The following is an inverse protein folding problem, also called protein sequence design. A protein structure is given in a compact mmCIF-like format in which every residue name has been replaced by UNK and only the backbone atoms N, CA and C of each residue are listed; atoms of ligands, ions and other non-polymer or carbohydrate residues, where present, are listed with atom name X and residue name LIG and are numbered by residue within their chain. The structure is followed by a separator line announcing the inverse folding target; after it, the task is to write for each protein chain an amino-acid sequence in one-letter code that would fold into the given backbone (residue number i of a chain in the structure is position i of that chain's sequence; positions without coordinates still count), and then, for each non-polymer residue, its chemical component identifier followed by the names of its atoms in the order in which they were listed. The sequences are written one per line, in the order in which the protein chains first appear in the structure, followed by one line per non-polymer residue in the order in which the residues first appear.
data_IF_368041976465
#
_entry.id   IF_368041976465
#
_cell.length_a   1.000
_cell.length_b   1.000
_cell.length_c   1.000
_cell.angle_alpha   90.00
_cell.angle_beta   90.00
_cell.angle_gamma   90.00
#
_symmetry.space_group_name_H-M   'P 1'
#
loop_
_entity.id
_entity.type
_entity.pdbx_description
1 polymer ?
#
# COMPACT_ATOMS: atom_id res chain seq x y z
N UNK A 1 7.41 2.58 -8.33
CA UNK A 1 6.85 3.55 -8.87
C UNK A 1 5.81 4.27 -8.48
N UNK A 2 5.27 4.97 -9.41
CA UNK A 2 3.89 5.98 -9.20
C UNK A 2 2.43 4.74 -10.03
N UNK A 3 1.58 4.57 -9.23
CA UNK A 3 0.75 4.02 -9.58
C UNK A 3 -0.52 4.55 -10.24
N UNK A 4 -0.40 5.73 -11.10
CA UNK A 4 -0.95 6.28 -12.46
C UNK A 4 -0.24 6.37 -13.89
N UNK A 5 -1.19 6.52 -14.61
CA UNK A 5 -0.83 7.01 -15.85
C UNK A 5 0.41 8.18 -16.00
N UNK A 6 1.43 8.33 -16.57
CA UNK A 6 2.01 9.33 -16.84
C UNK A 6 1.34 10.59 -17.28
N UNK A 7 0.41 10.33 -18.46
CA UNK A 7 -0.61 11.03 -19.28
C UNK A 7 0.20 11.79 -20.37
N UNK A 8 1.93 11.08 -20.45
CA UNK A 8 2.71 11.68 -21.76
C UNK A 8 2.58 11.38 -23.09
N UNK A 9 2.61 11.89 -23.87
CA UNK A 9 2.86 11.35 -25.50
C UNK A 9 3.68 10.43 -25.77
N UNK A 10 4.94 10.35 -24.67
CA UNK A 10 6.28 10.34 -25.27
C UNK A 10 6.61 9.31 -24.31
N UNK A 11 5.53 8.68 -23.47
CA UNK A 11 5.48 7.61 -23.30
C UNK A 11 5.36 6.24 -23.73
N UNK A 12 5.91 5.36 -23.63
CA UNK A 12 5.01 4.56 -24.83
C UNK A 12 4.30 3.40 -23.72
N UNK A 13 5.01 3.01 -22.69
CA UNK A 13 4.56 1.40 -22.14
C UNK A 13 4.38 1.94 -20.45
N UNK A 14 3.36 1.19 -20.10
CA UNK A 14 3.01 1.17 -18.62
C UNK A 14 3.23 -0.23 -17.90
N UNK A 15 3.90 -0.59 -17.03
CA UNK A 15 4.24 -1.88 -16.61
C UNK A 15 3.63 -2.37 -15.60
N UNK A 16 2.62 -3.26 -15.36
CA UNK A 16 1.87 -3.68 -13.95
C UNK A 16 1.97 -4.45 -13.75
N UNK A 17 1.18 -5.51 -12.51
CA UNK A 17 0.53 -6.57 -12.45
C UNK A 17 -0.35 -7.39 -12.98
N UNK A 18 -0.86 -8.44 -13.34
CA UNK A 18 -2.15 -8.95 -13.76
C UNK A 18 -3.15 -8.71 -12.57
N UNK A 19 -2.35 -9.36 -10.99
CA UNK A 19 -3.37 -9.37 -10.15
C UNK A 19 -3.62 -7.79 -9.38
N UNK A 20 -3.18 -6.94 -10.50
CA UNK A 20 -2.97 -5.39 -9.67
C UNK A 20 -4.05 -4.84 -10.29
N UNK A 21 -4.35 -5.40 -11.90
CA UNK A 21 -5.11 -4.47 -12.43
C UNK A 21 -6.21 -4.92 -12.65
N UNK A 22 -7.54 -3.93 -13.17
CA UNK A 22 -9.23 -4.59 -13.20
C UNK A 22 -9.04 -5.26 -14.81
N UNK A 23 -9.80 -6.00 -15.06
CA UNK A 23 -10.04 -5.96 -16.60
C UNK A 23 -10.10 -5.10 -17.66
N UNK A 24 -10.70 -3.77 -17.33
CA UNK A 24 -10.70 -2.60 -17.93
C UNK A 24 -9.80 -1.60 -18.17
N UNK A 25 -8.52 -2.07 -17.17
CA UNK A 25 -7.59 -0.81 -17.01
C UNK A 25 -6.73 -0.28 -18.29
N UNK A 26 -6.74 -0.93 -19.45
CA UNK A 26 -6.28 -0.39 -20.62
C UNK A 26 -7.12 0.98 -20.45
N UNK A 27 -8.12 1.25 -20.48
CA UNK A 27 -8.97 2.60 -20.37
C UNK A 27 -8.45 3.63 -19.11
N UNK A 28 -7.52 3.31 -18.24
CA UNK A 28 -7.21 4.55 -17.34
C UNK A 28 -5.64 4.72 -17.93
N UNK A 29 -5.30 4.24 -18.88
CA UNK A 29 -3.75 4.66 -18.90
C UNK A 29 -3.45 5.38 -20.36
N UNK A 30 -2.78 6.52 -20.39
CA UNK A 30 -2.15 7.07 -22.10
C UNK A 30 -1.34 6.22 -22.57
N UNK A 31 -0.41 4.75 -21.86
CA UNK A 31 0.83 4.82 -22.11
C UNK A 31 0.01 3.17 -22.93
N UNK A 32 0.55 2.26 -23.39
CA UNK A 32 -0.05 0.77 -23.48
C UNK A 32 0.68 -0.09 -22.59
N UNK A 33 -0.54 -0.38 -21.80
CA UNK A 33 -0.66 -0.99 -19.88
C UNK A 33 -0.38 -2.33 -20.75
N UNK A 34 1.18 -2.86 -20.19
CA UNK A 34 1.49 -4.45 -20.29
C UNK A 34 1.62 -4.72 -18.91
N UNK A 35 0.94 -6.09 -18.94
CA UNK A 35 0.25 -6.70 -17.43
C UNK A 35 1.31 -8.04 -17.21
N UNK A 36 2.30 -7.65 -15.99
CA UNK A 36 3.09 -9.00 -16.19
C UNK A 36 2.74 -9.63 -15.00
N UNK A 37 3.26 -10.78 -15.07
CA UNK A 37 2.65 -12.11 -14.17
C UNK A 37 2.64 -11.59 -12.56
N UNK A 38 1.53 -12.46 -12.08
CA UNK A 38 1.30 -11.72 -10.38
C UNK A 38 0.86 -10.79 -10.08
N UNK A 39 1.85 -9.93 -8.94
CA UNK A 39 1.83 -8.43 -8.70
C UNK A 39 2.82 -7.79 -9.76
N UNK A 40 3.71 -8.10 -10.70
CA UNK A 40 4.81 -7.29 -11.63
C UNK A 40 5.56 -6.98 -10.77
N UNK A 41 6.19 -7.75 -9.51
CA UNK A 41 6.96 -7.48 -8.73
C UNK A 41 7.45 -8.87 -8.77
N UNK A 42 9.09 -8.42 -8.46
CA UNK A 42 10.13 -9.87 -8.10
C UNK A 42 10.87 -9.22 -7.27
N UNK A 43 9.95 -9.70 -5.80
CA UNK A 43 10.60 -9.15 -4.40
C UNK A 43 11.61 -10.11 -3.75
N UNK A 44 12.84 -9.23 -3.48
CA UNK A 44 14.03 -10.39 -2.48
C UNK A 44 13.10 -10.47 -0.86
N UNK A 45 13.37 -11.24 -0.38
CA UNK A 45 13.27 -11.27 0.98
C UNK A 45 14.33 -10.87 1.64
N UNK A 46 13.66 -10.15 2.28
CA UNK A 46 14.43 -8.94 3.47
C UNK A 46 14.85 -9.43 4.70
N UNK A 47 16.24 -9.15 5.11
CA UNK A 47 16.25 -9.31 6.70
C UNK A 47 15.19 -9.09 7.61
N UNK A 48 14.40 -9.83 8.04
CA UNK A 48 13.21 -9.97 8.73
C UNK A 48 13.89 -9.24 10.81
N UNK A 49 15.12 -8.74 10.74
CA UNK A 49 15.31 -8.15 12.43
C UNK A 49 14.89 -7.13 12.74
N UNK A 50 14.07 -7.79 13.56
CA UNK A 50 13.46 -6.32 14.25
C UNK A 50 14.25 -5.52 15.47
N UNK A 51 14.04 -3.73 15.12
CA UNK A 51 14.52 -3.45 16.35
C UNK A 51 13.72 -3.15 17.24
N UNK A 52 14.28 -3.26 18.76
CA UNK A 52 13.32 -2.74 19.67
C UNK A 52 12.56 -1.36 19.76
N UNK A 53 11.20 -0.87 20.29
CA UNK A 53 10.89 0.13 20.29
C UNK A 53 10.52 0.43 21.93
N UNK A 54 10.89 0.32 22.49
CA UNK A 54 10.83 0.93 24.43
C UNK A 54 9.67 2.02 24.62
N UNK A 55 9.88 3.35 23.93
CA UNK A 55 8.97 4.37 24.49
C UNK A 55 7.70 3.88 23.70
N UNK A 56 7.61 3.66 22.04
CA UNK A 56 6.46 3.01 21.48
C UNK A 56 5.75 1.69 21.76
N UNK A 57 6.42 0.61 22.76
CA UNK A 57 5.85 -0.03 23.39
C UNK A 57 5.05 0.09 24.32
N UNK A 58 5.98 0.89 25.31
CA UNK A 58 5.19 1.36 26.59
C UNK A 58 3.76 2.25 26.02
N UNK A 59 3.97 3.30 25.02
CA UNK A 59 2.56 3.88 24.57
C UNK A 59 1.37 2.65 24.43
N UNK A 60 1.77 1.42 23.87
CA UNK A 60 0.77 0.63 22.91
C UNK A 60 0.24 -0.36 24.27
N UNK A 61 1.44 -0.54 25.01
CA UNK A 61 0.64 -1.77 26.02
C UNK A 61 -0.31 -0.53 27.18
N UNK A 62 -0.11 0.65 27.59
CA UNK A 62 -0.80 1.20 28.38
C UNK A 62 -2.33 1.61 27.45
N UNK A 63 -2.14 0.95 26.19
CA UNK A 63 -3.86 0.96 25.82
C UNK A 63 -4.29 -0.32 25.99
N UNK A 64 -6.13 -0.26 25.96
CA UNK A 64 -6.81 -1.63 26.17
C UNK A 64 -7.26 -2.14 24.28
N UNK A 65 -7.31 -3.12 24.11
CA UNK A 65 -7.69 -3.97 23.11
C UNK A 65 -7.33 -3.74 21.99
N UNK A 66 -7.85 -4.21 20.49
CA UNK A 66 -7.20 -4.64 19.81
C UNK A 66 -6.09 -3.35 19.10
N UNK A 67 -5.19 -3.42 18.54
CA UNK A 67 -4.02 -2.72 18.40
C UNK A 67 -4.20 -2.98 16.50
N UNK A 68 -4.41 -1.49 16.06
CA UNK A 68 -4.60 -1.37 14.29
C UNK A 68 -3.64 -0.31 14.09
N UNK A 69 -2.95 -0.66 13.52
CA UNK A 69 -1.57 -0.22 12.60
C UNK A 69 -2.17 0.39 11.23
N UNK A 70 -1.90 1.72 11.13
CA UNK A 70 -2.45 2.44 9.49
C UNK A 70 -0.87 2.76 9.20
N UNK A 71 -0.30 2.22 8.61
CA UNK A 71 1.23 2.76 8.48
C UNK A 71 1.36 3.07 6.94
N UNK A 72 0.75 4.22 6.97
CA UNK A 72 0.98 4.47 5.25
C UNK A 72 1.34 6.19 5.38
N UNK A 73 1.50 7.00 4.33
CA UNK A 73 2.21 8.69 4.21
C UNK A 73 0.67 9.67 4.53
N UNK A 74 1.10 10.18 4.63
CA UNK A 74 0.10 11.30 4.72
C UNK A 74 -0.84 11.45 3.83
N UNK A 75 -0.21 11.12 3.09
CA UNK A 75 -0.94 11.52 1.48
C UNK A 75 -2.32 10.59 0.90
N UNK A 76 -1.96 9.22 1.82
CA UNK A 76 -2.81 8.56 1.08
C UNK A 76 -4.02 8.23 2.26
N UNK A 77 -4.12 9.28 3.06
CA UNK A 77 -5.46 9.57 3.74
C UNK A 77 -6.58 10.16 3.37
N UNK A 78 -7.77 9.46 2.59
CA UNK A 78 -8.69 10.34 1.92
C UNK A 78 -9.36 10.85 2.97
N UNK A 79 -10.34 12.23 3.26
CA UNK A 79 -11.43 12.37 3.92
C UNK A 79 -12.64 11.52 3.82
N UNK A 80 -12.62 11.03 2.50
CA UNK A 80 -14.06 9.99 2.05
C UNK A 80 -13.76 8.99 2.85
N UNK A 81 -12.58 8.05 3.44
CA UNK A 81 -12.18 7.14 4.51
C UNK A 81 -12.25 7.17 5.75
N UNK A 82 -12.45 8.53 6.81
CA UNK A 82 -12.90 8.89 7.95
C UNK A 82 -13.58 7.99 8.62
N UNK A 83 -14.76 7.78 8.46
CA UNK A 83 -15.51 7.61 8.69
C UNK A 83 -15.44 6.16 9.24
N UNK A 84 -14.68 5.24 8.49
CA UNK A 84 -14.31 3.90 8.31
C UNK A 84 -13.62 3.54 9.46
N UNK A 85 -12.89 4.21 10.41
CA UNK A 85 -12.16 4.38 11.27
C UNK A 85 -13.02 4.19 12.53
N UNK A 86 -13.83 5.58 12.84
CA UNK A 86 -14.86 5.17 13.84
C UNK A 86 -15.68 4.47 13.83
N UNK A 87 -16.25 3.67 12.81
CA UNK A 87 -17.00 2.22 12.15
C UNK A 87 -16.95 1.37 13.07
N UNK A 88 -14.92 0.88 12.71
CA UNK A 88 -14.49 0.03 13.55
C UNK A 88 -14.18 0.28 15.28
N UNK A 89 -14.15 0.94 15.48
CA UNK A 89 -13.86 1.00 17.08
C UNK A 89 -15.42 1.07 17.43
N UNK A 90 -16.51 1.25 17.12
CA UNK A 90 -17.87 1.29 17.15
C UNK A 90 -18.31 -0.39 17.51
N UNK A 91 -17.48 -1.26 16.18
CA UNK A 91 -17.54 -2.15 16.54
C UNK A 91 -16.92 -3.23 17.23
N UNK A 92 -15.88 -2.87 17.38
CA UNK A 92 -15.01 -3.11 18.63
C UNK A 92 -15.10 -3.05 19.78
N UNK A 93 -15.09 -1.68 20.28
CA UNK A 93 -15.43 -1.36 21.20
C UNK A 93 -13.72 -0.45 21.79
N UNK A 94 -13.49 -1.11 22.60
CA UNK A 94 -12.59 -0.27 23.03
C UNK A 94 -10.99 -0.90 21.97
N UNK A 95 -10.47 -0.32 21.28
CA UNK A 95 -9.52 -0.56 20.35
C UNK A 95 -8.74 0.89 19.53
N UNK A 96 -7.24 0.59 19.44
CA UNK A 96 -6.05 1.61 19.09
C UNK A 96 -6.03 1.89 17.31
N UNK A 97 -6.10 2.85 17.16
CA UNK A 97 -5.69 2.86 15.36
C UNK A 97 -3.69 4.21 15.47
N UNK A 98 -3.04 3.10 15.13
CA UNK A 98 -1.80 3.57 15.43
C UNK A 98 -1.24 3.86 13.76
N UNK A 99 -1.06 5.47 14.04
CA UNK A 99 -0.57 5.93 13.12
C UNK A 99 0.89 6.72 12.95
N UNK A 100 1.62 6.72 12.21
CA UNK A 100 3.21 7.24 12.01
C UNK A 100 3.15 8.88 11.58
N UNK A 101 4.18 10.03 12.37
CA UNK A 101 4.14 10.89 11.78
C UNK A 101 4.84 10.89 10.71
N UNK A 102 3.88 11.48 9.47
CA UNK A 102 4.79 11.55 8.38
C UNK A 102 6.16 12.84 8.44
N UNK A 103 7.17 12.12 7.95
CA UNK A 103 8.52 12.72 8.27
C UNK A 103 8.90 13.85 6.96
N UNK A 104 8.25 14.12 5.79
CA UNK A 104 8.61 14.87 4.83
C UNK A 104 7.11 16.39 5.34
N UNK A 105 6.11 15.80 5.78
CA UNK A 105 4.86 17.16 5.65
C UNK A 105 4.41 16.48 7.17
N UNK A 106 4.85 17.01 8.51
CA UNK A 106 4.31 16.56 9.99
C UNK A 106 3.04 17.16 9.91
N UNK A 107 3.10 18.07 9.43
CA UNK A 107 2.10 18.83 9.52
C UNK A 107 0.47 18.43 9.02
N UNK A 108 0.82 17.48 7.60
CA UNK A 108 -0.57 16.67 6.90
C UNK A 108 -1.06 15.78 7.91
N UNK A 109 -0.09 15.07 9.09
CA UNK A 109 -0.64 14.09 10.26
C UNK A 109 -1.37 14.51 11.02
N UNK A 110 -1.08 15.84 11.51
CA UNK A 110 -2.58 16.71 12.28
C UNK A 110 -3.49 17.18 11.77
N UNK A 111 -3.22 17.28 10.64
CA UNK A 111 -4.73 17.67 9.56
C UNK A 111 -5.58 16.40 9.91
N UNK A 112 -4.84 14.95 9.73
CA UNK A 112 -5.73 13.88 9.33
C UNK A 112 -5.94 13.93 10.60
N UNK A 113 -5.04 13.90 12.01
CA UNK A 113 -5.78 13.78 13.74
C UNK A 113 -6.69 14.51 13.67
N UNK A 114 -6.61 15.60 13.25
CA UNK A 114 -7.98 16.51 13.48
C UNK A 114 -8.82 16.33 12.95
N UNK A 115 -9.37 15.64 11.96
CA UNK A 115 -10.35 14.81 10.55
C UNK A 115 -10.70 13.87 11.41
N UNK A 116 -9.98 12.98 11.73
CA UNK A 116 -10.40 11.91 12.51
C UNK A 116 -10.87 11.98 14.01
N UNK A 117 -10.08 13.18 14.78
CA UNK A 117 -11.06 13.01 16.19
C UNK A 117 -12.58 13.88 15.81
N UNK A 118 -12.60 14.96 14.99
CA UNK A 118 -13.91 15.15 14.58
C UNK A 118 -14.61 14.30 14.27
N UNK A 119 -14.86 13.31 13.31
CA UNK A 119 -15.36 11.99 13.04
C UNK A 119 -15.88 11.56 14.14
N UNK A 120 -14.59 10.74 15.20
CA UNK A 120 -14.86 10.14 16.32
C UNK A 120 -15.49 11.25 17.51
N UNK A 121 -15.38 12.20 17.95
CA UNK A 121 -16.39 12.77 18.00
C UNK A 121 -17.61 13.00 17.90
N UNK A 122 -18.28 12.89 16.37
CA UNK A 122 -19.90 12.84 15.71
C UNK A 122 -20.12 11.48 15.81
N UNK A 123 -19.44 10.71 16.43
CA UNK A 123 -19.77 8.98 16.50
C UNK A 123 -19.87 8.89 18.24
N UNK A 124 -20.00 9.92 19.21
CA UNK A 124 -19.86 10.08 20.46
C UNK A 124 -18.64 8.85 21.16
N UNK A 125 -17.54 8.97 20.39
CA UNK A 125 -16.20 8.58 20.75
C UNK A 125 -15.38 9.39 21.02
N UNK A 126 -14.16 8.97 22.17
CA UNK A 126 -13.47 9.53 23.03
C UNK A 126 -11.81 9.84 22.08
N UNK A 127 -11.27 10.60 20.82
CA UNK A 127 -10.53 10.49 20.21
C UNK A 127 -8.54 9.78 21.01
N UNK A 128 -8.69 10.62 22.06
CA UNK A 128 -7.57 10.50 23.14
C UNK A 128 -7.44 8.85 23.46
N UNK A 129 -8.92 8.08 23.09
CA UNK A 129 -8.70 6.66 23.73
C UNK A 129 -8.49 5.83 22.50
N UNK A 130 -8.77 6.33 21.01
CA UNK A 130 -8.47 5.62 19.69
C UNK A 130 -7.29 5.79 19.32
N UNK A 131 -7.17 7.23 19.54
CA UNK A 131 -6.02 7.24 17.97
C UNK A 131 -4.61 8.20 18.63
N UNK A 132 -3.97 6.92 18.07
CA UNK A 132 -2.55 7.44 18.92
C UNK A 132 -1.54 7.75 17.14
N UNK A 133 -0.26 8.52 17.94
CA UNK A 133 0.33 8.85 16.74
C UNK A 133 1.86 8.59 16.87
N UNK A 134 2.72 8.15 16.57
CA UNK A 134 4.13 7.66 16.65
C UNK A 134 5.00 8.29 15.87
N UNK A 135 6.36 8.49 16.31
CA UNK A 135 7.29 8.81 15.50
C UNK A 135 7.76 7.81 14.19
N UNK A 136 8.08 8.85 12.90
CA UNK A 136 8.44 7.99 11.98
C UNK A 136 9.45 6.78 12.68
N UNK A 137 9.75 5.82 11.64
CA UNK A 137 10.54 4.74 12.39
C UNK A 137 11.42 4.46 11.18
N UNK A 138 12.85 3.88 11.15
CA UNK A 138 13.51 3.23 10.62
C UNK A 138 12.93 1.46 10.06
N UNK A 139 13.74 0.97 8.85
CA UNK A 139 12.84 -0.14 8.61
C UNK A 139 12.62 -1.30 9.46
N UNK A 140 13.92 -1.45 10.76
CA UNK A 140 14.12 -2.28 11.42
C UNK A 140 13.09 -2.13 12.46
N UNK A 141 13.19 -0.84 13.24
CA UNK A 141 11.94 -0.32 14.04
C UNK A 141 10.31 -0.26 13.52
N UNK A 142 10.12 -0.81 12.62
CA UNK A 142 8.94 -0.66 11.48
C UNK A 142 8.27 -2.04 11.89
N UNK A 143 9.52 -3.02 11.43
CA UNK A 143 9.01 -4.65 12.11
C UNK A 143 8.67 -4.84 13.26
N UNK A 144 9.46 -3.94 14.26
CA UNK A 144 8.98 -4.62 16.03
C UNK A 144 7.26 -3.89 16.02
N UNK A 145 7.05 -3.07 15.81
CA UNK A 145 5.79 -2.13 15.42
C UNK A 145 4.63 -2.93 14.55
N UNK A 146 4.83 -3.70 14.06
CA UNK A 146 4.35 -4.93 13.33
C UNK A 146 4.04 -6.37 13.85
N UNK A 147 4.75 -6.25 14.85
CA UNK A 147 4.58 -7.57 15.81
C UNK A 147 3.84 -7.14 17.44
N UNK A 148 4.04 -5.52 17.43
CA UNK A 148 3.33 -4.97 18.80
C UNK A 148 1.72 -5.24 18.05
N UNK A 149 1.65 -4.83 17.06
CA UNK A 149 0.21 -4.56 16.34
C UNK A 149 -0.89 -5.80 16.22
N UNK A 150 -1.77 -6.33 16.20
CA UNK A 150 -2.56 -6.97 15.75
C UNK A 150 -3.51 -7.36 14.32
N UNK A 151 -3.86 -5.74 13.73
CA UNK A 151 -4.35 -5.99 12.49
C UNK A 151 -3.89 -4.54 11.56
N UNK A 152 -3.31 -4.70 10.45
CA UNK A 152 -2.85 -4.00 9.43
C UNK A 152 -3.96 -3.55 8.78
N UNK A 153 -4.21 -1.98 8.86
CA UNK A 153 -5.14 -1.67 8.22
C UNK A 153 -4.77 -0.40 6.91
N UNK A 154 -4.97 -1.32 5.77
CA UNK A 154 -4.75 -0.45 4.28
C UNK A 154 -5.73 0.70 3.75
N UNK A 155 -5.14 1.42 2.83
CA UNK A 155 -5.60 2.60 2.87
C UNK A 155 -6.69 2.45 1.92
N UNK A 156 -8.36 2.38 1.72
CA UNK A 156 -9.03 2.32 0.55
C UNK A 156 -8.81 3.25 -0.62
N UNK A 157 -8.56 4.54 -0.54
CA UNK A 157 -8.44 5.05 -1.55
C UNK A 157 -7.08 5.04 -2.17
N UNK A 158 -6.14 5.02 -1.22
CA UNK A 158 -4.20 4.48 -1.67
C UNK A 158 -3.89 3.63 -0.78
N UNK A 159 -4.06 2.59 -1.80
CA UNK A 159 -3.11 1.39 -1.22
C UNK A 159 -1.93 1.34 -0.75
N UNK A 160 -1.22 0.73 0.00
CA UNK A 160 0.34 0.13 0.00
C UNK A 160 0.73 -1.37 -0.29
N UNK A 161 1.86 -1.02 -0.94
CA UNK A 161 2.97 -2.23 -1.40
C UNK A 161 3.63 -2.64 -0.55
N UNK A 162 4.76 -2.05 -0.16
CA UNK A 162 5.82 -2.12 0.57
C UNK A 162 5.83 -2.73 2.25
N UNK A 163 4.79 -1.96 2.91
CA UNK A 163 4.71 -1.85 3.96
C UNK A 163 3.47 -2.86 4.36
N UNK A 164 2.36 -2.83 3.27
CA UNK A 164 1.73 -4.32 3.50
C UNK A 164 2.37 -5.49 3.03
N UNK A 165 3.31 -6.00 2.43
CA UNK A 165 4.36 -6.59 1.95
C UNK A 165 5.40 -7.16 3.53
N UNK A 166 5.83 -5.65 4.03
CA UNK A 166 6.07 -6.32 5.34
C UNK A 166 5.36 -6.64 6.63
N UNK A 167 4.27 -6.15 6.66
CA UNK A 167 3.15 -6.50 7.31
C UNK A 167 2.70 -7.85 7.41
N UNK A 168 2.58 -8.70 6.04
CA UNK A 168 2.55 -9.90 5.40
C UNK A 168 3.51 -10.94 5.84
N UNK A 169 4.74 -11.18 5.39
CA UNK A 169 6.23 -10.78 6.41
C UNK A 169 6.35 -11.10 7.82
N UNK A 170 5.78 -10.06 8.89
CA UNK A 170 5.55 -10.34 10.38
C UNK A 170 4.80 -11.04 10.64
N UNK A 171 3.42 -11.41 9.87
CA UNK A 171 2.48 -12.02 9.75
C UNK A 171 1.35 -11.73 10.58
N UNK A 172 0.98 -10.33 10.32
CA UNK A 172 0.17 -9.15 10.59
C UNK A 172 -1.37 -9.38 9.41
N UNK A 173 -2.24 -10.01 9.53
CA UNK A 173 -3.42 -9.94 8.81
C UNK A 173 -3.68 -8.67 8.91
N UNK A 174 -4.14 -8.57 6.83
CA UNK A 174 -3.89 -7.29 6.97
C UNK A 174 -5.83 -6.64 6.12
N UNK A 175 -6.29 -5.78 6.30
CA UNK A 175 -7.27 -5.37 5.62
C UNK A 175 -7.08 -4.78 4.60
N UNK A 176 -8.04 -4.97 3.69
CA UNK A 176 -7.82 -3.95 2.03
C UNK A 176 -9.34 -3.63 1.78
N UNK A 177 -9.00 -2.40 0.89
CA UNK A 177 -10.57 -2.53 0.03
C UNK A 177 -9.99 -2.30 -1.54
N UNK A 178 -10.58 -3.34 -2.03
CA UNK A 178 -10.20 -2.99 -3.80
C UNK A 178 -11.18 -2.18 -4.56
N UNK A 179 -10.17 -1.35 -4.70
CA UNK A 179 -10.85 -0.45 -6.00
C UNK A 179 -10.59 -0.57 -7.24
N UNK A 180 -11.22 0.50 -7.98
CA UNK A 180 -11.18 1.13 -9.14
C UNK A 180 -9.55 0.68 -10.21
N UNK A 181 -8.82 1.51 -9.44
CA UNK A 181 -7.82 1.75 -10.35
C UNK A 181 -6.26 1.44 -9.24
N UNK A 182 -5.70 1.09 -9.74
CA UNK A 182 -4.32 0.52 -9.52
C UNK A 182 -3.70 0.72 -8.37
N UNK A 183 -4.03 2.33 -8.22
CA UNK A 183 -3.53 2.83 -6.79
C UNK A 183 -4.27 2.13 -5.58
N UNK A 184 -5.41 1.26 -5.79
CA UNK A 184 -6.16 0.93 -4.61
C UNK A 184 -6.34 -0.35 -4.97
N UNK A 185 -5.21 -1.10 -5.36
CA UNK A 185 -5.27 -2.66 -5.31
C UNK A 185 -3.84 -3.30 -4.92
N UNK A 186 -3.27 -2.49 -4.91
CA UNK A 186 -1.83 -2.93 -4.58
C UNK A 186 -1.78 -4.03 -2.97
N UNK A 187 -2.11 -3.99 -1.97
CA UNK A 187 -2.20 -5.10 -1.43
C UNK A 187 -3.49 -5.90 -1.59
N UNK A 188 -4.37 -5.82 -2.38
CA UNK A 188 -5.35 -6.61 -2.33
C UNK A 188 -4.94 -7.79 -4.02
N UNK A 189 -3.83 -7.17 -4.73
CA UNK A 189 -3.35 -8.29 -5.62
C UNK A 189 -1.95 -9.38 -4.53
N UNK A 190 -1.59 -8.65 -3.67
CA UNK A 190 -0.18 -9.24 -3.10
C UNK A 190 -0.95 -10.29 -1.89
N UNK A 191 -2.50 -9.96 -1.57
CA UNK A 191 -3.03 -10.79 -0.66
C UNK A 191 -3.98 -12.22 -1.52
N UNK A 192 -3.86 -11.67 -2.69
CA UNK A 192 -4.56 -12.83 -4.01
C UNK A 192 -3.24 -13.62 -4.17
N UNK A 193 -2.25 -13.21 -4.45
CA UNK A 193 -0.44 -14.11 -4.76
C UNK A 193 -0.48 -14.21 -3.22
N UNK A 194 -0.46 -14.40 -2.18
CA UNK A 194 -0.75 -14.81 -0.95
C UNK A 194 -1.98 -16.31 -0.62
N UNK A 195 -2.66 -15.93 -1.39
CA UNK A 195 -3.53 -16.65 -1.16
C UNK A 195 -4.90 -16.41 0.10
N UNK A 196 -4.55 -15.24 0.61
CA UNK A 196 -4.99 -14.89 1.85
C UNK A 196 -6.22 -13.74 1.18
N UNK A 197 -7.13 -13.72 0.44
CA UNK A 197 -7.95 -13.26 -0.36
C UNK A 197 -9.09 -12.65 0.54
N UNK A 198 -9.50 -13.58 1.66
CA UNK A 198 -10.53 -13.66 2.44
C UNK A 198 -10.65 -12.25 3.08
N UNK A 199 -9.46 -11.39 2.90
CA UNK A 199 -9.36 -9.90 4.07
C UNK A 199 -9.72 -8.98 3.19
N UNK A 200 -9.54 -9.56 1.97
CA UNK A 200 -9.94 -8.40 0.38
C UNK A 200 -11.68 -7.87 0.44
N UNK A 201 -11.70 -7.18 1.31
CA UNK A 201 -13.00 -6.27 1.62
C UNK A 201 -13.60 -5.71 0.04
N UNK A 202 -14.79 -6.17 0.03
CA UNK A 202 -16.04 -5.64 -1.45
C UNK A 202 -16.38 -4.60 -1.24
N UNK A 203 -16.80 -3.87 -0.07
CA UNK A 203 -16.82 -2.69 0.24
C UNK A 203 -16.82 -1.90 1.68
N UNK A 204 -16.65 -0.42 1.99
CA UNK A 204 -16.77 0.08 3.38
C UNK A 204 -17.25 -0.95 4.64
N UNK A 205 -18.53 -1.21 4.11
CA UNK A 205 -18.90 -2.08 5.34
C UNK A 205 -18.64 -3.58 5.49
N UNK A 206 -18.25 -3.87 4.67
CA UNK A 206 -17.49 -5.49 4.30
C UNK A 206 -16.03 -5.26 4.90
N UNK A 207 -15.65 -3.90 5.12
CA UNK A 207 -14.19 -3.51 5.35
C UNK A 207 -14.17 -3.55 6.51
N UNK A 208 -14.83 -2.67 7.23
CA UNK A 208 -15.43 -2.52 9.11
C UNK A 208 -15.58 -3.98 9.73
N UNK A 209 -16.97 -4.64 8.98
CA UNK A 209 -16.61 -6.17 9.50
C UNK A 209 -15.50 -7.08 9.40
N UNK A 210 -15.10 -7.66 8.31
CA UNK A 210 -13.49 -7.80 8.31
C UNK A 210 -12.63 -7.32 9.58
N UNK A 211 -12.59 -6.25 9.31
CA UNK A 211 -11.65 -5.10 10.46
C UNK A 211 -11.98 -6.50 12.08
N UNK A 212 -13.41 -5.53 12.54
CA UNK A 212 -14.00 -6.13 13.57
C UNK A 212 -13.87 -7.79 14.00
N UNK A 213 -14.17 -8.69 12.92
CA UNK A 213 -13.73 -9.88 13.23
C UNK A 213 -12.30 -10.38 13.40
N UNK A 214 -11.28 -9.89 12.78
CA UNK A 214 -9.43 -10.17 12.30
C UNK A 214 -10.12 -9.43 14.37
N UNK A 215 -10.22 -8.36 14.83
CA UNK A 215 -10.10 -7.95 16.10
C UNK A 215 -10.56 -8.60 17.04
N UNK A 216 -12.04 -9.17 16.99
CA UNK A 216 -12.36 -10.52 17.82
C UNK A 216 -11.45 -11.75 17.74
N UNK A 217 -10.78 -12.00 16.56
CA UNK A 217 -10.09 -13.30 16.59
C UNK A 217 -8.63 -12.57 17.43
N UNK A 218 -8.07 -11.57 17.24
CA UNK A 218 -6.58 -11.12 18.47
C UNK A 218 -7.25 -11.31 19.46
N UNK A 219 -8.62 -11.01 20.39
CA UNK A 219 -8.81 -11.39 21.45
C UNK A 219 -8.45 -11.97 22.57
N UNK A 220 -7.95 -13.07 21.40
CA UNK A 220 -7.94 -14.63 22.12
C UNK A 220 -6.52 -15.12 21.53
N UNK A 221 -5.32 -15.25 22.51
CA UNK A 221 -3.84 -15.49 22.43
C UNK A 221 -3.81 -16.66 21.49
N UNK A 222 -4.48 -17.65 21.47
CA UNK A 222 -4.22 -19.13 20.69
C UNK A 222 -4.81 -18.49 19.49
N UNK A 223 -6.10 -17.95 19.07
CA UNK A 223 -6.42 -17.50 17.82
C UNK A 223 -6.07 -16.32 17.04
N UNK A 224 -4.76 -15.35 18.02
CA UNK A 224 -4.22 -14.53 17.34
C UNK A 224 -3.09 -15.30 16.53
N UNK A 225 -2.17 -16.30 17.54
CA UNK A 225 -1.42 -16.98 17.05
C UNK A 225 -1.00 -17.95 15.65
N UNK A 226 -2.16 -18.45 15.87
CA UNK A 226 -2.40 -19.07 14.63
C UNK A 226 -2.64 -18.47 13.80
N UNK A 227 -3.68 -17.32 13.62
CA UNK A 227 -3.66 -16.45 12.33
C UNK A 227 -2.56 -15.85 12.01
N UNK A 228 -1.76 -15.26 12.40
CA UNK A 228 -0.44 -15.19 12.86
C UNK A 228 1.06 -15.96 11.59
N UNK A 229 0.68 -17.23 12.38
CA UNK A 229 1.17 -18.13 12.14
C UNK A 229 0.74 -18.69 10.47
N UNK A 230 -0.57 -18.18 9.98
CA UNK A 230 -0.66 -18.94 8.89
C UNK A 230 -0.31 -17.99 7.60
N UNK A 231 -0.70 -16.11 8.04
CA UNK A 231 -0.11 -15.19 7.40
C UNK A 231 1.40 -15.43 6.71
N UNK A 232 2.05 -15.56 8.13
CA UNK A 232 3.43 -15.99 7.89
C UNK A 232 3.79 -17.23 7.27
N UNK A 233 3.24 -18.14 6.87
CA UNK A 233 3.34 -18.95 5.97
C UNK A 233 3.01 -18.98 4.66
N UNK A 234 1.82 -18.19 4.70
CA UNK A 234 1.37 -17.68 3.13
C UNK A 234 2.16 -16.44 2.80
N UNK A 235 3.60 -15.63 3.44
CA UNK A 235 4.14 -14.63 3.10
C UNK A 235 5.44 -15.01 1.94
N UNK A 236 6.56 -16.00 1.93
CA UNK A 236 7.41 -16.80 0.78
C UNK A 236 6.65 -16.46 -0.38
N UNK A 237 5.24 -17.02 -0.65
CA UNK A 237 4.13 -17.18 -2.17
C UNK A 237 4.66 -15.74 -2.92
N UNK A 238 4.95 -14.96 -2.32
CA UNK A 238 4.93 -13.25 -2.94
C UNK A 238 6.18 -12.91 -3.51
N UNK A 239 7.51 -13.80 -3.11
CA UNK A 239 8.38 -13.30 -3.05
C UNK A 239 9.47 -14.15 -4.58
N UNK A 240 10.42 -13.53 -4.98
CA UNK A 240 11.27 -14.56 -5.81
C UNK A 240 10.77 -14.86 -7.11
N UNK A 241 9.49 -13.97 -7.56
CA UNK A 241 8.47 -15.27 -8.75
C UNK A 241 9.82 -14.37 -10.13
N UNK A 242 10.49 -15.11 -10.20
CA UNK A 242 11.53 -14.93 -11.76
C UNK A 242 10.79 -14.92 -12.97
N UNK A 243 9.69 -15.13 -13.16
CA UNK A 243 8.39 -14.95 -14.10
C UNK A 243 7.91 -13.63 -14.49
N UNK A 244 8.31 -12.68 -13.35
CA UNK A 244 8.28 -11.01 -13.84
C UNK A 244 9.35 -10.60 -14.41
N UNK A 245 10.52 -11.13 -13.63
CA UNK A 245 11.89 -10.81 -14.34
C UNK A 245 11.91 -10.88 -16.03
N UNK A 246 11.45 -12.68 -16.19
CA UNK A 246 11.36 -12.84 -17.73
C UNK A 246 10.16 -12.09 -18.62
N UNK A 247 9.56 -12.30 -18.06
CA UNK A 247 8.26 -11.24 -18.65
C UNK A 247 8.48 -9.61 -18.91
N UNK A 248 8.98 -9.25 -18.35
CA UNK A 248 9.86 -7.84 -18.25
C UNK A 248 10.66 -7.76 -19.43
N UNK A 249 12.00 -8.47 -19.92
CA UNK A 249 13.12 -8.82 -20.67
C UNK A 249 12.65 -9.07 -21.52
N UNK A 250 11.21 -9.94 -22.29
CA UNK A 250 10.91 -10.22 -23.06
C UNK A 250 9.86 -8.67 -23.33
N UNK A 251 9.52 -8.09 -22.57
CA UNK A 251 8.57 -6.90 -23.30
C UNK A 251 9.20 -5.99 -23.81
N UNK A 252 10.50 -5.89 -23.20
CA UNK A 252 11.38 -4.54 -23.87
C UNK A 252 11.99 -5.26 -24.63
N UNK A 253 12.60 -6.49 -25.10
CA UNK A 253 13.33 -6.84 -26.22
C UNK A 253 12.30 -6.60 -27.67
N UNK A 254 10.84 -7.19 -26.96
CA UNK A 254 9.59 -7.02 -28.25
C UNK A 254 9.30 -5.46 -28.68
N UNK A 255 9.56 -4.62 -27.55
CA UNK A 255 9.11 -3.08 -27.53
C UNK A 255 9.95 -2.71 -28.91
N UNK A 256 11.60 -2.99 -28.31
CA UNK A 256 12.45 -2.25 -29.21
C UNK A 256 13.13 -2.76 -30.22
N UNK A 257 11.84 -4.36 -30.41
CA UNK A 257 12.02 -5.01 -32.19
C UNK A 257 10.75 -3.94 -32.98
N UNK A 258 10.33 -3.40 -32.56
CA UNK A 258 8.96 -2.72 -33.15
C UNK A 258 9.43 -1.16 -33.59
N UNK A 259 10.04 -0.81 -32.38
CA UNK A 259 10.75 0.80 -33.23
C UNK A 259 11.64 0.35 -34.60
N UNK A 260 11.28 1.29 -35.44
CA UNK A 260 11.52 1.22 -36.92
C UNK A 260 12.83 2.42 -36.55
N UNK A 261 13.37 1.59 -37.95
CA UNK A 261 15.29 1.65 -37.47
C UNK A 261 15.36 3.09 -37.99
N UNK A 262 16.54 3.85 -37.39
CA UNK A 262 16.23 5.53 -37.39
C UNK A 262 15.91 5.74 -38.49
N UNK A 263 16.49 4.78 -39.79
CA UNK A 263 16.81 5.07 -41.23
C UNK A 263 15.31 5.62 -41.56
N UNK A 264 13.97 4.83 -40.97
CA UNK A 264 12.41 4.63 -41.20
C UNK A 264 11.63 5.98 -40.39
N UNK A 265 12.34 6.45 -39.60
CA UNK A 265 11.47 7.60 -38.64
C UNK A 265 12.01 8.80 -39.76
N UNK A 266 13.09 8.91 -40.52
CA UNK A 266 13.10 10.08 -41.50
C UNK A 266 12.00 10.00 -42.48
N UNK A 267 11.83 8.81 -42.97
CA UNK A 267 10.26 8.88 -44.17
C UNK A 267 9.04 9.10 -43.45
N UNK A 268 9.14 9.30 -42.65
CA UNK A 268 7.33 9.36 -41.67
C UNK A 268 7.67 11.03 -41.34
N UNK A 269 8.60 11.70 -41.58
CA UNK A 269 8.19 13.40 -41.63
C UNK A 269 8.57 13.49 -39.87
N UNK A 270 8.65 12.85 -39.02
CA UNK A 270 9.13 13.24 -37.38
C UNK A 270 10.74 13.74 -37.44
N UNK A 271 10.69 15.32 -37.43
CA UNK A 271 12.19 16.01 -36.60
C UNK A 271 12.63 15.09 -35.88
N UNK A 272 13.77 14.67 -35.93
CA UNK A 272 14.54 14.29 -34.55
C UNK A 272 15.19 15.42 -34.40
N UNK A 273 14.92 15.53 -32.98
CA UNK A 273 15.78 16.91 -32.51
C UNK A 273 17.55 16.31 -32.02
N UNK A 274 18.36 16.76 -32.79
CA UNK A 274 19.51 16.79 -33.13
C UNK A 274 20.15 17.59 -31.26
N UNK A 275 20.97 16.58 -30.75
CA UNK A 275 21.46 17.18 -29.62
C UNK A 275 22.76 18.48 -29.61
N UNK A 276 22.54 19.42 -30.15
CA UNK A 276 23.22 20.17 -31.50
C UNK A 276 22.98 21.49 -31.23
N UNK A 277 21.39 21.93 -30.56
CA UNK A 277 20.48 22.92 -30.57
C UNK A 277 20.93 23.54 -29.17
N UNK A 278 22.10 24.36 -28.85
CA UNK A 278 22.24 25.33 -27.44
C UNK A 278 21.49 25.11 -26.57
N UNK A 279 21.81 24.75 -25.35
CA UNK A 279 20.97 25.20 -23.70
C UNK A 279 22.18 26.53 -23.58
N UNK A 280 21.63 27.54 -24.03
CA UNK A 280 21.33 29.19 -23.56
C UNK A 280 20.84 29.15 -22.67
N UNK A 281 21.71 29.10 -21.30
CA UNK A 281 21.73 29.29 -20.20
C UNK A 281 20.71 30.42 -19.22
N UNK A 282 19.73 30.58 -19.19
CA UNK A 282 19.01 32.21 -18.60
C UNK A 282 17.43 31.87 -18.21
N UNK A 283 17.49 31.79 -17.00
CA UNK A 283 16.41 31.93 -16.05
C UNK A 283 14.85 30.93 -16.60
N UNK A 284 14.08 31.16 -15.67
CA UNK A 284 13.44 31.17 -14.49
C UNK A 284 12.76 30.28 -13.26
N UNK A 285 12.38 31.64 -12.42
CA UNK A 285 12.17 31.05 -10.84
C UNK A 285 11.25 29.82 -10.21
#
# INVERSE_FOLDING_TARGET
GHPISTGLATIDLFLSGDLLEPPDADAHYRERLVRLPGTGCCTTAMPLVAEPIADVEAILQAVDGPRFVVAQRAIKFDPVDDPIYAQIAIATGASVFVLLRDPVCPWATDLIMARLAATFRQQGLDPDRHLRVIPWLSPAKFLALLDLCDVYLDCPTFSGYTTAWQALHRGLPIVTLEGRYLRQRLAAGLLRKAGLAETVASSRADYVAIAARLAGECGDPDRRAARRAGVRAAAPAVDGDINVVRSFEQTLTAALASVPAPGQLAAAGASIWTASDGIDGQKCC
#
